data_IF_715625774597
#
_entry.id   IF_715625774597
#
_cell.length_a   1.000
_cell.length_b   1.000
_cell.length_c   1.000
_cell.angle_alpha   90.00
_cell.angle_beta   90.00
_cell.angle_gamma   90.00
#
_symmetry.space_group_name_H-M   'P 1'
#
loop_
_entity.id
_entity.type
_entity.pdbx_description
1 polymer ?
#
# COMPACT_ATOMS: atom_id res chain seq x y z
N UNK A 1 -5.15 -6.68 5.33
CA UNK A 1 -5.80 -5.88 6.38
C UNK A 1 -5.95 -4.40 6.51
N UNK A 2 -4.60 -3.51 6.19
CA UNK A 2 -4.21 -2.97 6.37
C UNK A 2 -5.49 -1.67 5.52
N UNK A 3 -5.70 -2.18 4.13
CA UNK A 3 -6.52 -1.66 3.23
C UNK A 3 -7.96 -1.38 4.33
N UNK A 4 -8.63 -2.12 5.11
CA UNK A 4 -10.15 -2.18 6.09
C UNK A 4 -9.48 -0.99 7.24
N UNK A 5 -8.13 -1.54 7.58
CA UNK A 5 -7.99 -0.54 9.09
C UNK A 5 -7.75 0.68 8.94
N UNK A 6 -6.83 1.57 7.52
CA UNK A 6 -6.92 2.96 7.52
C UNK A 6 -8.67 3.53 7.02
N UNK A 7 -9.37 2.89 6.31
CA UNK A 7 -10.78 3.23 6.14
C UNK A 7 -11.93 3.60 7.58
N UNK A 8 -11.32 2.38 8.00
CA UNK A 8 -12.20 2.39 9.55
C UNK A 8 -11.29 3.54 10.96
N UNK A 9 -10.42 3.75 9.96
CA UNK A 9 -9.37 5.22 11.64
C UNK A 9 -9.67 6.24 11.23
N UNK A 10 -10.30 6.71 9.63
CA UNK A 10 -10.87 8.07 9.32
C UNK A 10 -11.58 8.09 8.06
N UNK A 11 -13.27 7.21 8.95
CA UNK A 11 -14.12 7.11 8.00
C UNK A 11 -14.53 8.68 7.48
N UNK A 12 -15.28 8.68 5.94
CA UNK A 12 -15.73 9.40 5.73
C UNK A 12 -17.05 10.41 5.59
N UNK A 13 -17.91 8.86 5.96
CA UNK A 13 -19.15 9.88 6.30
C UNK A 13 -19.90 10.06 7.73
N UNK A 14 -18.65 10.13 8.67
CA UNK A 14 -19.13 9.77 10.45
C UNK A 14 -17.34 10.31 11.23
N UNK A 15 -17.68 10.61 12.13
CA UNK A 15 -16.66 10.50 13.35
C UNK A 15 -15.92 9.70 13.46
N UNK A 16 -14.38 9.84 13.57
CA UNK A 16 -13.68 8.48 13.62
C UNK A 16 -13.36 7.85 15.25
N UNK A 17 -13.46 6.96 15.01
CA UNK A 17 -13.48 5.69 16.64
C UNK A 17 -12.71 6.75 17.91
N UNK A 18 -13.70 6.50 19.02
CA UNK A 18 -13.10 7.54 19.98
C UNK A 18 -11.90 6.81 20.52
N UNK A 19 -12.01 5.56 20.46
CA UNK A 19 -10.97 4.44 21.28
C UNK A 19 -10.47 3.38 20.17
N UNK A 20 -9.12 2.66 20.72
CA UNK A 20 -9.21 1.09 20.36
C UNK A 20 -9.79 0.51 19.98
N UNK A 21 -11.28 0.30 20.83
CA UNK A 21 -12.14 -1.00 20.88
C UNK A 21 -12.98 -0.56 20.01
N UNK A 22 -13.48 0.73 19.89
CA UNK A 22 -14.47 1.47 18.60
C UNK A 22 -14.03 0.67 17.85
N UNK A 23 -12.46 1.67 17.24
CA UNK A 23 -11.72 1.04 16.22
C UNK A 23 -12.12 -0.65 15.42
N UNK A 24 -11.61 -1.44 16.45
CA UNK A 24 -11.57 -2.98 16.64
C UNK A 24 -13.47 -3.49 16.14
N UNK A 25 -13.63 -2.59 16.76
CA UNK A 25 -15.40 -2.73 16.38
C UNK A 25 -16.21 -2.92 14.91
N UNK A 26 -15.67 -1.61 14.51
CA UNK A 26 -15.56 -0.99 12.85
C UNK A 26 -14.94 -1.76 12.10
N UNK A 27 -13.25 -2.50 12.43
CA UNK A 27 -13.18 -3.40 11.82
C UNK A 27 -13.60 -4.79 11.55
N UNK A 28 -13.87 -5.07 12.63
CA UNK A 28 -15.15 -6.36 12.96
C UNK A 28 -16.63 -6.11 12.11
N UNK A 29 -17.14 -5.31 11.79
CA UNK A 29 -18.40 -4.58 11.09
C UNK A 29 -17.91 -4.71 9.71
N UNK A 30 -16.48 -4.30 9.12
CA UNK A 30 -16.53 -3.85 7.85
C UNK A 30 -15.73 -5.36 6.90
N UNK A 31 -15.20 -6.60 8.23
CA UNK A 31 -14.50 -7.66 7.31
C UNK A 31 -15.66 -8.25 7.33
N UNK A 32 -16.41 -8.51 8.11
CA UNK A 32 -18.12 -9.22 8.49
C UNK A 32 -19.04 -8.82 6.37
N UNK A 33 -19.07 -7.14 6.55
CA UNK A 33 -19.49 -6.93 5.35
C UNK A 33 -19.14 -7.84 4.28
N UNK A 34 -17.26 -7.46 4.15
CA UNK A 34 -17.20 -8.28 3.00
C UNK A 34 -16.81 -9.93 2.99
N UNK A 35 -17.03 -10.47 4.09
CA UNK A 35 -16.88 -11.97 4.25
C UNK A 35 -18.36 -12.14 3.86
N UNK A 36 -19.79 -11.31 3.69
CA UNK A 36 -21.18 -12.05 3.66
C UNK A 36 -21.09 -11.59 2.11
N UNK A 37 -20.51 -10.67 1.65
CA UNK A 37 -20.66 -10.42 -0.07
C UNK A 37 -19.70 -11.24 -1.07
N UNK A 38 -18.75 -11.66 -0.52
CA UNK A 38 -17.68 -12.93 -1.29
C UNK A 38 -17.82 -14.46 -0.85
N UNK A 39 -19.18 -14.50 0.21
CA UNK A 39 -18.97 -15.58 0.70
C UNK A 39 -17.91 -16.95 0.51
N UNK A 40 -16.90 -16.88 1.51
CA UNK A 40 -15.96 -17.97 1.22
C UNK A 40 -16.48 -19.47 1.66
N UNK A 41 -16.28 -20.41 0.90
CA UNK A 41 -16.61 -21.77 1.04
C UNK A 41 -15.78 -22.82 1.59
N UNK A 42 -13.91 -22.58 1.70
CA UNK A 42 -13.12 -23.52 1.77
C UNK A 42 -11.97 -22.32 2.81
N UNK A 43 -11.44 -21.36 2.07
CA UNK A 43 -10.22 -20.71 2.78
C UNK A 43 -10.61 -19.26 3.40
N UNK A 44 -10.49 -18.63 4.15
CA UNK A 44 -10.50 -17.27 4.42
C UNK A 44 -9.11 -17.11 4.88
N UNK A 45 -8.01 -15.97 4.43
CA UNK A 45 -6.64 -15.64 4.57
C UNK A 45 -7.04 -14.09 5.19
N UNK A 46 -6.50 -13.92 6.52
CA UNK A 46 -6.27 -12.13 6.73
C UNK A 46 -4.89 -12.09 6.83
N UNK A 47 -4.71 -11.38 6.10
CA UNK A 47 -2.93 -10.95 6.24
C UNK A 47 -3.00 -9.47 6.26
N UNK A 48 -2.58 -9.64 7.71
CA UNK A 48 -1.69 -7.76 8.25
C UNK A 48 -0.29 -8.01 7.95
N UNK A 49 -0.05 -6.88 7.11
CA UNK A 49 1.56 -6.46 6.69
C UNK A 49 2.04 -5.01 6.49
N UNK A 50 3.21 -4.97 6.56
CA UNK A 50 3.42 -3.43 5.76
C UNK A 50 3.16 -3.18 4.46
N UNK A 51 3.24 -2.06 3.70
CA UNK A 51 3.55 -1.66 2.30
C UNK A 51 5.01 -1.81 2.76
N UNK A 52 5.37 -1.82 1.23
CA UNK A 52 7.03 -2.06 1.04
C UNK A 52 7.17 -2.06 -0.60
N UNK A 53 8.48 -0.59 -0.28
CA UNK A 53 9.34 -0.20 0.72
C UNK A 53 9.93 0.34 1.43
N UNK A 54 10.81 -0.05 2.38
CA UNK A 54 10.66 0.77 3.65
C UNK A 54 10.94 2.47 3.60
N UNK A 55 11.73 2.56 2.23
CA UNK A 55 11.82 4.07 1.42
C UNK A 55 10.72 4.59 1.50
N UNK A 56 9.39 4.19 0.63
CA UNK A 56 8.18 4.84 -0.14
C UNK A 56 7.50 4.82 1.47
N UNK A 57 7.30 3.86 2.36
CA UNK A 57 6.68 3.99 3.45
C UNK A 57 7.82 5.07 4.50
N UNK A 58 8.61 5.16 4.88
CA UNK A 58 9.08 6.77 5.68
C UNK A 58 9.11 8.12 4.66
N UNK A 59 9.05 8.06 3.40
CA UNK A 59 8.47 8.98 2.91
C UNK A 59 7.41 9.83 3.10
N UNK A 60 5.99 8.44 2.84
CA UNK A 60 4.85 8.70 3.19
C UNK A 60 4.44 8.96 4.84
N UNK A 61 5.16 8.20 5.40
CA UNK A 61 4.97 8.51 7.10
C UNK A 61 5.34 9.84 7.32
N UNK A 62 6.45 10.68 6.78
CA UNK A 62 7.07 11.97 7.38
C UNK A 62 6.02 12.99 6.51
N UNK A 63 5.40 13.21 5.62
CA UNK A 63 4.57 13.74 4.98
C UNK A 63 3.52 13.30 5.69
N UNK A 64 2.51 12.24 6.31
CA UNK A 64 1.94 12.41 7.01
C UNK A 64 1.59 13.01 8.36
N UNK A 65 2.87 13.22 8.61
CA UNK A 65 3.31 13.49 10.19
C UNK A 65 3.47 15.31 10.36
N UNK A 66 4.06 15.80 8.28
CA UNK A 66 3.72 17.38 8.68
C UNK A 66 2.39 17.48 7.93
N UNK A 67 1.35 16.80 7.59
CA UNK A 67 0.53 16.83 7.10
C UNK A 67 -0.52 17.55 8.42
N UNK A 68 -0.31 16.51 9.45
CA UNK A 68 -0.76 16.53 10.86
C UNK A 68 -0.19 18.08 11.70
N UNK A 69 0.92 18.20 11.35
CA UNK A 69 1.38 19.75 12.41
C UNK A 69 1.40 20.40 11.49
N UNK A 70 0.82 20.89 10.33
CA UNK A 70 -0.07 21.87 9.18
C UNK A 70 -1.13 21.75 9.71
N UNK A 71 -1.82 20.85 9.87
CA UNK A 71 -3.40 20.64 10.01
C UNK A 71 -3.78 21.32 11.46
N UNK A 72 -2.85 20.91 12.38
CA UNK A 72 -2.87 21.03 14.02
C UNK A 72 -3.02 22.63 13.91
N UNK A 73 -1.50 23.29 13.37
CA UNK A 73 -1.65 24.72 13.45
C UNK A 73 -2.62 25.84 12.47
N UNK A 74 -2.94 25.14 11.53
CA UNK A 74 -4.26 25.75 10.74
C UNK A 74 -5.41 25.99 11.62
N UNK A 75 -5.88 24.34 12.51
CA UNK A 75 -6.77 24.80 13.89
C UNK A 75 -6.31 25.76 14.45
N UNK A 76 -5.52 25.74 14.86
CA UNK A 76 -5.08 26.54 16.51
C UNK A 76 -5.00 28.38 15.66
N UNK A 77 -4.65 28.51 14.31
CA UNK A 77 -4.85 29.67 14.00
C UNK A 77 -6.67 30.20 13.87
N UNK A 78 -7.44 29.04 12.97
CA UNK A 78 -8.80 29.50 12.96
C UNK A 78 -9.31 29.64 14.26
N UNK A 79 -8.99 28.52 15.23
CA UNK A 79 -10.03 29.14 16.49
C UNK A 79 -9.25 30.53 17.16
N UNK A 80 -8.22 31.14 16.83
CA UNK A 80 -8.05 32.55 17.24
C UNK A 80 -8.50 33.89 16.55
N UNK A 81 -8.58 32.62 15.61
CA UNK A 81 -9.28 34.36 14.28
C UNK A 81 -10.65 33.94 14.76
N UNK A 82 -11.53 32.89 14.90
CA UNK A 82 -13.07 32.83 15.59
C UNK A 82 -13.03 33.54 17.15
N UNK A 83 -11.89 33.62 18.22
CA UNK A 83 -12.00 34.53 19.62
C UNK A 83 -11.69 35.23 18.62
N UNK A 84 -11.53 35.94 17.96
CA UNK A 84 -11.47 37.06 17.48
C UNK A 84 -12.29 38.24 16.96
N UNK A 85 -13.30 37.15 16.03
CA UNK A 85 -14.34 37.82 15.53
C UNK A 85 -15.73 38.35 16.43
N UNK A 86 -15.92 37.44 17.67
CA UNK A 86 -16.56 37.77 18.63
C UNK A 86 -18.24 36.51 18.67
N UNK A 87 -17.50 35.81 17.35
CA UNK A 87 -18.78 34.29 16.82
C UNK A 87 -18.82 33.51 17.85
N UNK A 88 -19.54 34.02 19.25
CA UNK A 88 -19.96 32.91 20.08
C UNK A 88 -20.84 31.41 19.94
N UNK A 89 -20.60 31.30 18.61
CA UNK A 89 -21.60 30.61 17.82
C UNK A 89 -20.78 28.81 18.13
N UNK A 90 -22.17 28.62 19.52
CA UNK A 90 -22.15 27.21 19.91
C UNK A 90 -20.90 26.06 19.88
N UNK A 91 -19.46 26.88 21.24
CA UNK A 91 -18.33 25.63 21.62
C UNK A 91 -19.41 24.65 22.86
N UNK A 92 -20.04 23.30 21.58
CA UNK A 92 -20.67 22.45 21.98
C UNK A 92 -19.84 21.48 23.18
N UNK A 93 -19.60 21.50 24.00
CA UNK A 93 -19.52 20.92 25.25
C UNK A 93 -17.45 20.41 25.06
N UNK A 94 -17.12 21.44 25.87
CA UNK A 94 -15.28 21.28 26.79
C UNK A 94 -14.87 19.48 26.91
N UNK A 95 -15.86 18.25 26.33
CA UNK A 95 -15.21 17.17 26.43
C UNK A 95 -14.64 16.53 25.03
N UNK A 96 -15.51 16.56 23.60
CA UNK A 96 -15.38 16.57 22.29
C UNK A 96 -14.44 17.34 22.08
N UNK A 97 -13.60 18.39 22.19
CA UNK A 97 -12.91 19.53 21.21
C UNK A 97 -11.71 19.22 21.38
N UNK A 98 -11.01 17.89 22.12
CA UNK A 98 -9.91 17.33 22.00
C UNK A 98 -9.68 16.02 22.06
N UNK A 99 -10.46 15.01 21.09
CA UNK A 99 -10.40 13.74 20.77
C UNK A 99 -8.72 14.24 19.75
N UNK A 100 -8.01 13.53 20.87
CA UNK A 100 -6.76 13.40 19.79
C UNK A 100 -6.78 12.57 18.49
N UNK A 101 -6.30 13.00 17.39
CA UNK A 101 -6.60 12.43 15.79
C UNK A 101 -5.99 11.11 16.10
N UNK A 102 -6.58 9.75 15.90
CA UNK A 102 -5.81 8.58 15.42
C UNK A 102 -4.57 8.62 14.98
N UNK A 103 -3.26 8.52 15.31
CA UNK A 103 -2.37 8.42 14.53
C UNK A 103 -1.85 7.06 13.84
N UNK A 104 -2.71 7.58 12.52
CA UNK A 104 -2.25 6.13 11.17
C UNK A 104 -0.72 5.50 11.41
N UNK A 105 0.26 6.15 11.65
CA UNK A 105 1.69 6.01 11.73
C UNK A 105 1.29 4.92 13.09
N UNK A 106 0.54 4.53 14.05
CA UNK A 106 0.54 3.51 14.92
C UNK A 106 0.34 1.98 14.04
N UNK A 107 -0.39 2.16 12.41
CA UNK A 107 -0.68 1.17 11.53
C UNK A 107 0.60 0.72 10.70
N UNK A 108 1.52 0.10 12.10
CA UNK A 108 3.06 -0.55 11.57
C UNK A 108 3.25 -1.68 12.27
N UNK A 109 3.85 -2.86 12.13
CA UNK A 109 4.28 -3.72 12.92
C UNK A 109 5.33 -3.45 13.63
N UNK A 110 5.17 -3.66 14.93
CA UNK A 110 5.99 -3.54 16.43
C UNK A 110 5.59 -2.18 16.92
N UNK A 111 4.00 -1.99 16.76
CA UNK A 111 3.09 -0.96 17.87
C UNK A 111 2.49 -1.86 18.80
N UNK A 112 2.21 -1.20 19.76
CA UNK A 112 0.95 -1.94 20.90
C UNK A 112 -0.78 -2.32 20.03
N UNK A 113 -0.45 -0.81 18.95
CA UNK A 113 -2.16 -1.15 18.09
C UNK A 113 -2.26 -2.52 17.27
N UNK A 114 -0.91 -2.89 16.75
CA UNK A 114 -0.88 -3.95 15.97
C UNK A 114 -1.38 -5.74 16.70
N UNK A 115 -1.08 -5.64 17.82
CA UNK A 115 -1.14 -6.65 18.78
C UNK A 115 -2.16 -6.92 19.26
N UNK A 116 -2.82 -5.41 19.72
CA UNK A 116 -4.36 -5.70 20.04
C UNK A 116 -5.12 -5.97 18.60
N UNK A 117 -5.02 -5.43 16.94
CA UNK A 117 -5.29 -5.98 16.31
C UNK A 117 -5.25 -7.24 16.05
N UNK A 118 -4.03 -8.14 16.15
CA UNK A 118 -3.93 -9.05 16.15
C UNK A 118 -4.51 -10.01 17.09
N UNK A 119 -4.97 -9.96 18.07
CA UNK A 119 -5.53 -10.39 19.47
C UNK A 119 -6.81 -10.62 19.02
N UNK A 120 -7.18 -9.48 18.45
CA UNK A 120 -8.91 -8.98 18.14
C UNK A 120 -9.14 -9.64 17.17
N UNK A 121 -8.22 -10.07 16.06
CA UNK A 121 -8.59 -10.32 15.22
C UNK A 121 -9.03 -11.83 14.99
N UNK A 122 -8.35 -12.57 15.94
CA UNK A 122 -7.92 -14.19 16.55
C UNK A 122 -9.35 -14.12 17.14
N UNK A 123 -9.31 -13.84 18.12
CA UNK A 123 -10.80 -13.58 19.17
C UNK A 123 -11.83 -13.52 18.22
N UNK A 124 -12.09 -12.48 17.50
CA UNK A 124 -13.09 -12.65 16.47
C UNK A 124 -13.52 -13.53 15.57
N UNK A 125 -12.46 -14.32 14.84
CA UNK A 125 -12.16 -15.46 13.74
C UNK A 125 -13.01 -16.86 15.05
N UNK A 126 -11.89 -16.70 15.89
CA UNK A 126 -12.91 -18.20 16.86
C UNK A 126 -14.03 -17.87 16.93
N UNK A 127 -14.79 -16.49 17.96
CA UNK A 127 -16.17 -16.40 17.57
C UNK A 127 -16.99 -16.43 16.82
N UNK A 128 -16.61 -16.32 15.16
CA UNK A 128 -17.25 -16.48 14.31
C UNK A 128 -17.20 -18.02 14.14
N UNK A 129 -16.62 -18.75 14.10
CA UNK A 129 -16.43 -20.25 14.05
C UNK A 129 -17.54 -21.01 15.06
N UNK A 130 -17.58 -20.19 16.22
CA UNK A 130 -18.53 -20.78 17.55
C UNK A 130 -19.73 -20.71 17.11
N UNK A 131 -20.11 -19.56 16.48
CA UNK A 131 -21.59 -18.49 16.34
C UNK A 131 -22.10 -18.65 14.71
N UNK A 132 -21.15 -18.78 13.89
CA UNK A 132 -21.55 -18.60 13.03
C UNK A 132 -21.55 -19.68 11.88
N UNK A 133 -22.79 -20.18 11.58
CA UNK A 133 -23.09 -21.33 10.63
C UNK A 133 -22.61 -21.87 9.39
N UNK A 134 -22.17 -20.11 8.73
CA UNK A 134 -21.24 -20.25 7.53
C UNK A 134 -19.88 -20.28 7.55
N UNK A 135 -19.64 -19.65 8.93
CA UNK A 135 -18.09 -19.84 9.19
C UNK A 135 -17.76 -21.53 9.26
N UNK A 136 -18.52 -22.83 10.27
CA UNK A 136 -17.99 -23.85 10.52
C UNK A 136 -17.32 -24.55 9.41
N UNK A 137 -17.36 -24.41 8.41
CA UNK A 137 -16.88 -25.23 7.30
C UNK A 137 -15.87 -24.26 6.68
N UNK A 138 -14.86 -23.41 7.55
CA UNK A 138 -14.13 -22.43 6.91
C UNK A 138 -12.55 -23.05 7.56
N UNK A 139 -11.45 -22.98 6.83
CA UNK A 139 -10.49 -22.50 7.38
C UNK A 139 -9.77 -21.41 7.38
N UNK A 140 -9.45 -20.94 8.63
CA UNK A 140 -9.33 -19.41 8.55
C UNK A 140 -7.72 -18.96 8.57
N UNK A 141 -7.00 -18.55 8.03
CA UNK A 141 -5.27 -18.19 8.33
C UNK A 141 -5.38 -17.05 8.27
N UNK A 142 -4.56 -16.81 9.65
CA UNK A 142 -4.49 -15.14 9.85
C UNK A 142 -2.95 -14.76 9.93
N UNK A 143 -2.22 -14.62 9.13
CA UNK A 143 -0.79 -13.94 9.41
C UNK A 143 -0.87 -12.14 9.57
N UNK A 144 -0.51 -12.37 10.98
CA UNK A 144 -0.68 -10.98 11.72
C UNK A 144 0.93 -10.22 11.66
N UNK A 145 0.70 -8.82 12.27
CA UNK A 145 2.08 -8.03 12.17
C UNK A 145 3.39 -8.37 12.38
N UNK A 146 3.35 -9.84 13.16
CA UNK A 146 4.76 -10.12 13.91
C UNK A 146 5.52 -11.05 12.64
N UNK A 147 4.77 -11.57 11.42
CA UNK A 147 5.20 -12.85 10.15
C UNK A 147 5.90 -11.26 9.35
N UNK A 148 7.01 -11.64 8.80
CA UNK A 148 7.77 -10.74 8.36
C UNK A 148 6.76 -10.86 6.30
N UNK A 149 7.23 -9.85 5.67
CA UNK A 149 6.63 -9.57 4.49
C UNK A 149 5.08 -8.64 4.16
N UNK A 150 4.51 -8.29 3.11
CA UNK A 150 3.81 -7.52 2.90
C UNK A 150 2.22 -8.04 2.68
N UNK A 151 1.27 -7.74 3.02
CA UNK A 151 0.12 -8.05 3.27
C UNK A 151 -0.64 -8.95 2.10
N UNK A 152 -0.25 -8.34 1.09
CA UNK A 152 -0.70 -8.74 -0.57
C UNK A 152 0.20 -10.36 -0.61
N UNK A 153 1.63 -9.95 -0.24
CA UNK A 153 2.63 -10.63 -0.85
C UNK A 153 2.66 -11.86 -0.42
N UNK A 154 2.45 -12.38 1.65
CA UNK A 154 1.84 -13.19 2.23
C UNK A 154 0.95 -14.01 1.49
N UNK A 155 0.00 -13.01 1.06
CA UNK A 155 -1.46 -13.90 0.23
C UNK A 155 -0.98 -14.26 -1.19
N UNK A 156 -0.36 -13.89 -1.97
CA UNK A 156 0.69 -14.65 -3.21
C UNK A 156 1.46 -15.66 -2.81
N UNK A 157 1.92 -15.62 -1.74
CA UNK A 157 2.91 -16.72 -1.06
C UNK A 157 2.29 -17.76 -0.30
N UNK A 158 0.91 -17.71 -0.03
CA UNK A 158 -0.24 -18.37 0.34
C UNK A 158 -0.42 -19.40 -0.81
N UNK A 159 -0.66 -18.67 -1.94
CA UNK A 159 -1.66 -19.53 -3.72
C UNK A 159 -0.59 -20.09 -3.94
N UNK A 160 1.13 -19.31 -3.82
CA UNK A 160 2.13 -20.02 -4.38
C UNK A 160 2.78 -21.08 -3.85
N UNK A 161 2.35 -21.59 -2.38
CA UNK A 161 2.78 -22.86 -1.85
C UNK A 161 1.50 -23.84 -1.97
N UNK A 162 0.44 -23.19 -2.06
CA UNK A 162 -0.76 -23.67 -2.36
C UNK A 162 -0.54 -24.42 -3.41
N UNK A 163 -0.34 -23.99 -4.98
CA UNK A 163 0.02 -24.41 -6.74
C UNK A 163 1.19 -25.57 -6.19
N UNK A 164 2.07 -25.06 -5.71
CA UNK A 164 3.17 -25.73 -5.38
C UNK A 164 3.16 -27.27 -5.00
N UNK A 165 2.01 -27.09 -4.05
CA UNK A 165 1.32 -28.77 -3.49
C UNK A 165 0.66 -29.49 -4.28
N UNK A 166 0.11 -28.97 -5.06
CA UNK A 166 -0.64 -29.58 -6.24
C UNK A 166 -0.10 -29.83 -7.42
N UNK A 167 0.80 -29.40 -7.52
CA UNK A 167 2.11 -29.83 -8.50
C UNK A 167 3.11 -30.70 -8.47
N UNK A 168 3.19 -31.02 -6.77
CA UNK A 168 4.29 -31.75 -6.67
C UNK A 168 4.16 -33.83 -7.28
N UNK A 169 3.03 -33.99 -7.71
CA UNK A 169 2.37 -35.19 -8.10
C UNK A 169 2.34 -35.20 -9.43
N UNK A 170 2.78 -34.35 -10.55
CA UNK A 170 2.67 -34.49 -11.82
C UNK A 170 3.67 -34.47 -12.43
N UNK A 171 4.27 -35.76 -13.45
CA UNK A 171 5.55 -35.84 -13.56
C UNK A 171 5.16 -35.13 -15.15
N UNK A 172 6.27 -34.07 -15.89
CA UNK A 172 6.39 -33.86 -17.26
C UNK A 172 7.07 -32.58 -17.49
N UNK A 173 8.16 -32.77 -18.13
CA UNK A 173 8.87 -31.23 -18.44
C UNK A 173 8.20 -30.02 -19.38
N UNK A 174 7.45 -29.36 -19.01
CA UNK A 174 7.05 -28.38 -19.99
C UNK A 174 7.82 -27.73 -20.70
N UNK A 175 7.13 -27.82 -22.32
CA UNK A 175 8.16 -27.26 -23.25
C UNK A 175 8.35 -25.81 -23.36
N UNK A 176 10.03 -25.13 -23.12
CA UNK A 176 10.22 -24.14 -23.00
C UNK A 176 9.90 -23.23 -24.56
N UNK A 177 8.89 -22.17 -24.73
CA UNK A 177 9.58 -20.75 -26.16
C UNK A 177 10.48 -19.99 -25.56
N UNK A 178 11.55 -19.66 -26.22
CA UNK A 178 12.02 -18.15 -26.13
C UNK A 178 11.27 -17.05 -27.07
N UNK A 179 11.52 -16.04 -26.63
CA UNK A 179 11.24 -14.50 -27.27
C UNK A 179 10.66 -13.86 -26.38
N UNK A 180 10.32 -13.84 -25.22
CA UNK A 180 9.94 -13.55 -24.28
C UNK A 180 10.49 -12.21 -23.32
N UNK A 181 10.59 -11.14 -23.08
CA UNK A 181 11.17 -10.26 -22.03
C UNK A 181 11.55 -10.79 -20.67
N UNK A 182 10.53 -11.24 -20.16
CA UNK A 182 10.33 -11.95 -18.89
C UNK A 182 9.99 -13.50 -18.69
N UNK A 183 10.59 -14.70 -17.95
CA UNK A 183 10.20 -15.45 -17.88
C UNK A 183 10.48 -16.08 -16.48
N UNK A 184 9.68 -16.31 -15.78
CA UNK A 184 9.34 -17.16 -14.48
C UNK A 184 10.08 -16.48 -13.17
N UNK A 185 9.92 -14.84 -13.38
CA UNK A 185 10.44 -13.57 -12.31
C UNK A 185 11.81 -13.18 -13.09
N UNK A 186 12.43 -13.46 -14.39
CA UNK A 186 13.25 -13.38 -14.35
C UNK A 186 13.57 -12.41 -15.52
N UNK A 187 14.23 -11.23 -16.07
CA UNK A 187 14.40 -10.23 -17.09
C UNK A 187 15.33 -10.60 -17.84
N UNK A 188 14.62 -10.90 -19.48
CA UNK A 188 15.90 -10.72 -20.44
C UNK A 188 16.77 -9.41 -20.89
N UNK A 189 17.42 -8.53 -20.53
CA UNK A 189 18.22 -7.83 -20.18
C UNK A 189 18.27 -6.95 -21.88
N UNK A 190 18.62 -7.85 -22.66
CA UNK A 190 18.55 -7.88 -24.44
C UNK A 190 17.35 -7.65 -25.12
N UNK A 191 16.44 -8.12 -24.34
CA UNK A 191 14.71 -7.94 -24.67
C UNK A 191 14.61 -6.26 -24.16
N UNK A 192 14.78 -6.37 -23.26
CA UNK A 192 14.61 -4.80 -22.32
C UNK A 192 15.06 -3.62 -22.83
N UNK A 193 16.14 -4.01 -23.31
CA UNK A 193 16.58 -2.77 -24.33
C UNK A 193 15.98 -2.54 -25.74
N UNK A 194 15.70 -3.24 -26.38
CA UNK A 194 14.76 -3.41 -27.60
C UNK A 194 14.06 -2.35 -27.32
N UNK A 195 13.12 -2.26 -26.11
CA UNK A 195 12.15 -1.73 -25.71
C UNK A 195 12.33 -0.35 -25.59
N UNK A 196 13.49 -0.16 -24.75
CA UNK A 196 13.84 0.90 -24.25
C UNK A 196 14.48 1.89 -25.34
N UNK A 197 14.85 1.32 -26.43
CA UNK A 197 15.44 1.58 -27.65
C UNK A 197 14.00 2.51 -28.52
N UNK A 198 13.22 1.54 -28.57
CA UNK A 198 12.02 2.37 -29.02
C UNK A 198 11.61 3.43 -28.54
N UNK A 199 11.74 3.81 -27.31
CA UNK A 199 10.61 4.44 -26.16
C UNK A 199 11.71 5.62 -26.45
N UNK A 200 12.85 5.45 -25.86
CA UNK A 200 13.83 6.76 -26.37
C UNK A 200 13.46 7.63 -27.55
N UNK A 201 13.24 6.78 -28.80
CA UNK A 201 13.06 7.68 -30.26
C UNK A 201 11.69 8.46 -29.97
N UNK A 202 10.63 8.30 -29.20
CA UNK A 202 10.18 8.54 -28.94
C UNK A 202 9.67 9.41 -27.70
N UNK A 203 10.53 10.25 -27.01
CA UNK A 203 10.98 10.87 -25.94
C UNK A 203 10.50 12.33 -25.96
N UNK A 204 11.40 12.91 -26.95
CA UNK A 204 10.73 14.06 -27.65
C UNK A 204 9.55 14.61 -27.72
N UNK A 205 8.77 13.82 -28.76
CA UNK A 205 7.18 13.36 -29.19
C UNK A 205 6.55 13.70 -28.15
N UNK A 206 6.63 12.67 -27.12
CA UNK A 206 5.71 12.76 -25.85
C UNK A 206 5.92 13.65 -24.65
N UNK A 207 7.03 14.42 -24.41
CA UNK A 207 6.87 15.77 -23.87
C UNK A 207 6.72 17.04 -24.75
N UNK A 208 6.77 17.35 -25.84
CA UNK A 208 5.96 18.01 -26.55
C UNK A 208 4.36 18.16 -26.81
N UNK A 209 4.53 16.79 -27.04
CA UNK A 209 2.64 16.64 -26.81
C UNK A 209 1.94 16.44 -25.65
N UNK A 210 2.69 16.50 -24.92
CA UNK A 210 1.89 16.29 -23.14
C UNK A 210 2.15 17.98 -22.77
N UNK A 211 3.17 18.74 -22.71
CA UNK A 211 2.58 20.14 -23.15
C UNK A 211 2.05 20.99 -23.74
N UNK A 212 1.56 20.36 -24.93
CA UNK A 212 0.26 21.04 -25.98
C UNK A 212 -0.98 20.50 -25.18
N UNK A 213 -1.18 19.31 -24.66
CA UNK A 213 -2.23 19.25 -23.95
C UNK A 213 -2.26 19.74 -22.42
N UNK A 214 -1.18 20.21 -21.96
CA UNK A 214 -1.54 21.17 -20.74
C UNK A 214 -1.97 22.03 -21.13
N UNK A 215 -1.41 22.85 -21.89
CA UNK A 215 -1.55 24.28 -22.38
C UNK A 215 -3.00 24.54 -23.13
N UNK A 216 -3.73 23.37 -23.77
CA UNK A 216 -4.84 23.42 -23.91
C UNK A 216 -5.85 23.07 -22.36
N UNK A 217 -5.54 22.04 -22.07
CA UNK A 217 -6.54 22.19 -20.53
C UNK A 217 -6.24 23.73 -19.80
N UNK A 218 -4.81 24.32 -19.95
CA UNK A 218 -4.62 25.37 -19.25
C UNK A 218 -6.02 26.68 -19.68
N UNK A 219 -5.78 26.78 -20.90
CA UNK A 219 -6.63 27.72 -22.15
C UNK A 219 -8.11 27.70 -22.23
N UNK A 220 -8.98 26.18 -21.84
CA UNK A 220 -10.34 25.86 -20.92
C UNK A 220 -10.33 26.25 -19.50
N UNK A 221 -9.18 26.29 -18.40
CA UNK A 221 -9.59 26.55 -17.28
C UNK A 221 -9.13 28.21 -16.99
N UNK A 222 -8.67 29.13 -18.12
CA UNK A 222 -8.84 30.82 -18.31
C UNK A 222 -10.70 31.24 -17.98
N UNK A 223 -11.18 31.99 -17.06
CA UNK A 223 -12.11 32.50 -17.52
C UNK A 223 -12.42 33.53 -18.72
N UNK A 224 -13.29 33.16 -19.50
CA UNK A 224 -13.54 33.74 -20.87
C UNK A 224 -13.64 34.79 -20.70
N UNK A 225 -13.09 36.40 -21.19
CA UNK A 225 -13.44 37.44 -21.72
C UNK A 225 -14.88 37.69 -21.90
N UNK A 226 -15.36 38.00 -21.12
CA UNK A 226 -16.65 39.09 -20.60
C UNK A 226 -17.87 38.67 -22.50
N UNK A 227 -18.48 37.68 -22.46
CA UNK A 227 -20.63 37.92 -22.18
C UNK A 227 -20.67 39.19 -21.62
N UNK A 228 -21.23 40.37 -22.24
CA UNK A 228 -21.45 41.08 -21.04
C UNK A 228 -23.39 41.06 -20.73
N UNK A 229 -23.27 40.52 -19.80
CA UNK A 229 -24.56 40.37 -18.60
C UNK A 229 -25.15 41.77 -18.35
N UNK A 230 -26.64 41.44 -19.36
CA UNK A 230 -27.26 43.33 -18.90
C UNK A 230 -27.83 42.75 -17.70
N UNK A 231 -27.25 43.25 -16.24
CA UNK A 231 -28.37 42.97 -15.22
C UNK A 231 -27.41 42.40 -14.12
N UNK A 232 -26.70 42.72 -13.82
CA UNK A 232 -26.78 42.68 -12.34
C UNK A 232 -26.09 44.10 -11.38
N UNK A 233 -25.98 44.18 -10.04
CA UNK A 233 -25.92 45.12 -9.23
C UNK A 233 -24.51 45.29 -8.54
N UNK A 234 -24.01 46.72 -8.59
CA UNK A 234 -22.84 46.84 -8.49
C UNK A 234 -22.48 46.79 -6.68
N UNK A 235 -21.79 45.40 -6.25
CA UNK A 235 -21.11 45.15 -4.84
C UNK A 235 -19.76 45.23 -5.13
N UNK A 236 -18.77 46.15 -3.98
CA UNK A 236 -17.58 46.38 -4.84
C UNK A 236 -17.03 44.93 -4.62
N UNK A 237 -16.35 44.70 -5.56
CA UNK A 237 -15.32 43.53 -6.14
C UNK A 237 -13.57 43.70 -5.35
N UNK A 238 -13.83 42.68 -4.56
CA UNK A 238 -12.28 42.71 -3.74
C UNK A 238 -11.81 41.87 -4.94
N UNK A 239 -10.61 42.08 -4.98
CA UNK A 239 -8.98 42.11 -6.16
C UNK A 239 -9.33 40.83 -5.76
N UNK A 240 -9.20 39.79 -6.45
CA UNK A 240 -9.18 38.07 -6.75
C UNK A 240 -7.84 38.56 -6.86
N UNK A 241 -7.26 37.38 -5.52
CA UNK A 241 -5.41 37.41 -5.63
C UNK A 241 -5.47 36.77 -6.76
N UNK A 242 -3.84 36.79 -7.47
CA UNK A 242 -3.36 36.64 -8.62
C UNK A 242 -3.49 34.93 -8.09
N UNK A 243 -3.80 33.63 -9.00
CA UNK A 243 -3.57 32.88 -8.91
C UNK A 243 -1.77 32.54 -8.29
N UNK A 244 -1.71 31.69 -7.45
CA UNK A 244 -0.36 31.31 -6.78
C UNK A 244 0.50 30.74 -7.81
N UNK A 245 1.64 31.53 -9.39
CA UNK A 245 2.03 31.03 -10.07
C UNK A 245 2.91 30.03 -9.36
N UNK A 246 2.27 27.95 -9.79
CA UNK A 246 3.35 27.41 -9.31
C UNK A 246 4.76 27.53 -9.53
N UNK A 247 5.66 27.04 -9.07
CA UNK A 247 7.51 26.89 -9.36
C UNK A 247 7.36 26.66 -10.66
N UNK A 248 8.15 27.73 -11.32
CA UNK A 248 8.73 27.79 -13.01
C UNK A 248 9.23 26.80 -12.89
N UNK A 249 8.96 25.74 -14.33
CA UNK A 249 9.68 24.67 -14.75
C UNK A 249 10.61 25.02 -15.35
N UNK A 250 11.95 24.92 -14.19
CA UNK A 250 13.15 25.43 -15.20
C UNK A 250 13.78 24.20 -16.03
N UNK A 251 13.37 22.81 -16.16
CA UNK A 251 13.65 21.65 -16.67
C UNK A 251 13.30 21.66 -18.37
N UNK A 252 12.31 22.21 -18.11
CA UNK A 252 11.10 22.10 -19.56
C UNK A 252 11.47 21.11 -20.90
N UNK A 253 11.00 20.19 -20.26
CA UNK A 253 11.18 19.01 -20.83
C UNK A 253 10.60 18.73 -22.73
N UNK A 254 9.93 19.61 -22.97
CA UNK A 254 9.43 19.85 -24.50
C UNK A 254 10.76 20.47 -25.41
N UNK A 255 11.35 21.31 -24.49
CA UNK A 255 12.19 21.95 -25.06
C UNK A 255 13.88 21.52 -25.21
N UNK A 256 14.27 21.42 -26.28
CA UNK A 256 16.23 20.56 -27.09
C UNK A 256 17.07 21.46 -25.41
N UNK A 257 17.78 20.01 -25.20
CA UNK A 257 18.27 19.70 -24.51
C UNK A 257 17.77 19.89 -23.19
N UNK A 258 16.95 19.44 -22.92
CA UNK A 258 16.34 18.95 -21.51
C UNK A 258 16.70 18.30 -20.72
N UNK A 259 17.63 16.61 -21.56
CA UNK A 259 18.59 16.25 -20.76
C UNK A 259 19.89 16.91 -19.85
N UNK A 260 20.33 17.50 -20.39
CA UNK A 260 21.27 18.48 -19.90
C UNK A 260 20.80 19.11 -18.93
N UNK A 261 19.61 19.92 -18.90
CA UNK A 261 19.13 20.87 -18.04
C UNK A 261 18.62 19.73 -16.55
N UNK A 262 17.63 18.56 -17.09
CA UNK A 262 17.52 17.61 -15.95
C UNK A 262 18.61 16.96 -15.10
N UNK A 263 19.71 16.45 -15.58
CA UNK A 263 20.63 16.49 -14.98
C UNK A 263 21.93 17.16 -13.71
N UNK A 264 21.72 18.04 -14.52
CA UNK A 264 22.16 18.96 -14.03
C UNK A 264 21.44 19.49 -12.82
N UNK A 265 20.07 19.79 -13.01
CA UNK A 265 18.67 20.80 -11.98
C UNK A 265 18.91 19.70 -10.77
N UNK A 266 18.54 18.08 -10.72
CA UNK A 266 17.98 17.15 -10.58
C UNK A 266 19.35 16.51 -9.79
N UNK A 267 20.26 16.13 -10.45
CA UNK A 267 21.13 15.55 -10.09
C UNK A 267 22.86 16.48 -9.58
N UNK A 268 23.02 17.29 -9.63
CA UNK A 268 23.55 18.11 -9.76
C UNK A 268 25.22 17.68 -10.45
N UNK A 269 24.84 16.99 -11.56
CA UNK A 269 25.67 16.20 -12.09
C UNK A 269 26.15 17.24 -13.63
N UNK A 270 27.39 17.30 -13.86
CA UNK A 270 27.63 18.04 -15.25
C UNK A 270 27.07 17.25 -16.05
N UNK A 271 26.35 18.20 -17.34
CA UNK A 271 25.70 17.66 -18.90
C UNK A 271 27.49 16.61 -19.47
N UNK A 272 28.32 16.59 -19.46
CA UNK A 272 29.73 16.14 -19.90
C UNK A 272 29.45 14.38 -19.28
N UNK A 273 28.99 14.20 -17.94
CA UNK A 273 29.29 13.30 -17.09
C UNK A 273 28.25 12.16 -17.82
N UNK A 274 28.87 11.42 -18.78
CA UNK A 274 28.09 9.95 -19.23
C UNK A 274 28.26 9.28 -18.58
N UNK A 275 29.29 8.90 -17.62
CA UNK A 275 29.44 7.85 -17.39
C UNK A 275 28.68 8.23 -15.76
N UNK A 276 27.91 9.12 -15.19
CA UNK A 276 27.09 9.21 -13.97
C UNK A 276 26.17 9.31 -14.83
N UNK A 277 25.70 8.99 -15.71
CA UNK A 277 24.12 9.09 -16.54
C UNK A 277 24.07 7.61 -16.84
N UNK A 278 25.03 6.69 -17.47
CA UNK A 278 24.91 5.57 -17.30
C UNK A 278 25.45 4.97 -15.86
N UNK A 279 25.43 4.90 -14.74
CA UNK A 279 25.44 5.13 -13.24
C UNK A 279 24.34 4.95 -13.35
N UNK A 280 23.29 5.72 -13.15
CA UNK A 280 22.09 6.17 -12.88
C UNK A 280 21.07 5.27 -13.50
N UNK A 281 21.29 4.99 -14.97
CA UNK A 281 20.73 4.14 -16.10
C UNK A 281 20.98 2.63 -15.49
N UNK A 282 21.93 2.29 -15.11
CA UNK A 282 22.34 1.16 -14.15
C UNK A 282 21.65 0.90 -13.17
N UNK A 283 21.71 1.85 -12.22
CA UNK A 283 21.55 1.73 -11.07
C UNK A 283 19.93 1.83 -10.92
N UNK A 284 19.17 2.48 -11.89
CA UNK A 284 17.35 2.11 -12.34
C UNK A 284 16.94 0.80 -12.86
N UNK A 285 17.88 0.47 -13.74
CA UNK A 285 17.73 -1.20 -14.27
C UNK A 285 18.10 -2.13 -13.17
N UNK A 286 19.25 -2.21 -12.11
CA UNK A 286 19.35 -3.04 -10.91
C UNK A 286 18.10 -2.65 -9.96
N UNK A 287 17.46 -1.63 -9.83
CA UNK A 287 16.24 -0.83 -9.12
C UNK A 287 15.09 -1.50 -9.50
N UNK A 288 14.73 -1.90 -11.13
CA UNK A 288 14.18 -2.12 -11.76
C UNK A 288 13.83 -4.16 -11.22
N UNK A 289 15.00 -4.77 -11.53
CA UNK A 289 15.53 -6.08 -11.25
C UNK A 289 15.79 -6.41 -9.67
N UNK A 290 16.02 -5.38 -8.40
CA UNK A 290 15.24 -5.88 -7.34
C UNK A 290 14.41 -5.27 -7.59
N UNK A 291 13.43 -4.61 -7.64
CA UNK A 291 11.73 -4.33 -7.16
C UNK A 291 11.43 -6.04 -7.86
N UNK A 292 11.57 -6.70 -9.07
CA UNK A 292 10.95 -8.10 -8.88
C UNK A 292 11.81 -9.00 -8.26
N UNK A 293 12.80 -8.97 -7.79
CA UNK A 293 13.65 -9.80 -7.11
C UNK A 293 13.10 -9.60 -5.27
N UNK A 294 12.73 -8.08 -5.11
CA UNK A 294 12.05 -8.09 -3.59
C UNK A 294 10.52 -8.97 -3.61
N UNK A 295 10.11 -9.26 -4.37
CA UNK A 295 9.11 -10.31 -4.34
C UNK A 295 9.20 -12.11 -3.83
N UNK A 296 10.25 -12.34 -4.04
CA UNK A 296 11.36 -13.39 -3.99
C UNK A 296 12.20 -13.18 -2.65
N UNK A 297 13.73 -12.48 -2.89
CA UNK A 297 14.20 -13.08 -1.93
C UNK A 297 15.00 -11.72 -1.61
N UNK A 298 15.08 -11.52 -0.05
CA UNK A 298 15.17 -9.86 0.80
C UNK A 298 16.58 -10.09 1.18
N UNK A 299 16.82 -8.69 1.54
CA UNK A 299 18.39 -8.97 2.16
C UNK A 299 18.48 -7.70 2.62
N UNK A 300 19.46 -7.52 3.96
CA UNK A 300 20.11 -6.99 5.13
C UNK A 300 21.36 -6.58 5.41
N UNK A 301 21.63 -5.33 6.29
CA UNK A 301 23.03 -5.02 6.61
C UNK A 301 23.00 -4.07 7.91
N UNK A 302 24.09 -3.88 8.63
CA UNK A 302 23.95 -3.17 10.16
C UNK A 302 24.95 -2.23 10.20
N UNK A 303 24.62 -1.15 11.64
CA UNK A 303 25.34 -0.60 12.77
C UNK A 303 24.95 0.96 12.78
N UNK A 304 24.45 1.58 13.43
CA UNK A 304 23.89 2.45 14.22
C UNK A 304 25.02 3.63 15.11
N UNK A 305 25.12 5.00 14.83
CA UNK A 305 24.92 6.35 14.05
C UNK A 305 23.50 6.57 13.34
N UNK A 306 22.11 6.68 13.42
CA UNK A 306 21.44 7.04 12.60
C UNK A 306 20.65 8.65 12.94
N UNK A 307 21.74 9.44 13.89
CA UNK A 307 20.51 10.86 13.89
C UNK A 307 19.78 11.76 12.69
N UNK A 308 20.81 12.20 12.02
CA UNK A 308 20.77 12.58 10.19
C UNK A 308 19.59 11.86 9.69
N UNK A 309 18.78 10.70 9.89
CA UNK A 309 17.88 10.15 9.22
C UNK A 309 16.33 10.54 10.12
N UNK A 310 16.54 11.31 10.53
CA UNK A 310 15.30 12.01 11.16
C UNK A 310 15.42 13.90 11.46
N UNK A 311 15.41 14.31 10.03
CA UNK A 311 15.45 15.78 10.08
C UNK A 311 13.64 15.96 10.48
N UNK A 312 13.47 17.15 11.37
CA UNK A 312 12.30 18.07 11.50
C UNK A 312 11.68 18.84 10.40
N UNK A 313 12.45 19.61 9.53
CA UNK A 313 12.17 19.78 7.97
C UNK A 313 12.90 19.32 7.06
N UNK A 314 12.05 18.91 5.96
CA UNK A 314 12.90 18.92 4.83
C UNK A 314 11.46 19.12 3.49
N UNK A 315 12.79 19.02 2.77
CA UNK A 315 12.10 19.64 1.25
C UNK A 315 11.00 19.06 0.27
N UNK A 316 10.10 19.56 -0.37
CA UNK A 316 9.34 19.10 -1.36
C UNK A 316 9.72 19.25 -2.57
N UNK A 317 10.29 18.45 -3.78
CA UNK A 317 10.28 18.93 -4.91
C UNK A 317 9.14 18.01 -5.84
N UNK A 318 8.38 19.20 -6.12
CA UNK A 318 6.78 19.02 -6.84
C UNK A 318 7.27 18.95 -8.51
N UNK A 319 8.15 18.81 -9.08
CA UNK A 319 8.75 18.05 -10.08
C UNK A 319 7.48 18.43 -11.72
N UNK A 320 7.11 19.44 -11.45
CA UNK A 320 6.27 19.68 -12.81
C UNK A 320 4.76 19.05 -12.15
N UNK A 321 4.44 19.22 -10.82
CA UNK A 321 2.79 18.34 -10.20
C UNK A 321 2.74 20.07 -10.18
N UNK A 322 0.83 19.96 -10.03
CA UNK A 322 0.21 20.80 -9.29
C UNK A 322 0.18 20.46 -7.49
N UNK A 323 0.35 19.22 -7.11
CA UNK A 323 0.06 19.26 -5.98
C UNK A 323 1.20 18.38 -4.62
N UNK A 324 1.25 18.70 -3.86
CA UNK A 324 2.43 18.57 -3.24
C UNK A 324 2.51 16.92 -2.63
N UNK A 325 1.31 16.68 -2.38
CA UNK A 325 1.18 14.75 -2.55
C UNK A 325 1.71 14.24 -3.29
N UNK A 326 2.13 14.62 -4.45
CA UNK A 326 2.55 14.19 -5.67
C UNK A 326 4.33 14.87 -5.87
N UNK A 327 4.65 15.47 -5.32
CA UNK A 327 5.88 15.47 -5.22
C UNK A 327 6.78 14.78 -4.39
N UNK A 328 8.02 14.59 -4.86
CA UNK A 328 9.17 14.12 -3.39
C UNK A 328 9.95 14.31 -2.35
N UNK A 329 9.28 14.11 -1.11
CA UNK A 329 10.33 14.16 -0.29
C UNK A 329 11.21 13.70 -0.14
N UNK A 330 12.49 14.81 -0.07
CA UNK A 330 13.67 14.96 -0.01
C UNK A 330 13.99 14.59 1.03
N UNK A 331 14.17 12.85 1.94
CA UNK A 331 15.24 13.06 2.61
C UNK A 331 16.45 11.79 2.56
N UNK A 332 17.07 12.20 3.32
CA UNK A 332 18.48 11.23 3.54
C UNK A 332 17.84 9.67 3.77
N UNK A 333 18.74 9.05 2.98
CA UNK A 333 18.45 7.25 2.67
C UNK A 333 18.90 6.88 4.60
N UNK A 334 18.00 6.20 4.61
CA UNK A 334 18.59 4.88 6.05
C UNK A 334 19.95 4.58 5.29
N UNK A 335 20.80 4.49 5.96
CA UNK A 335 21.80 2.83 6.20
C UNK A 335 21.21 2.36 6.93
N UNK A 336 21.18 1.32 6.42
CA UNK A 336 21.04 -0.12 7.57
C UNK A 336 22.22 -0.31 7.75
N UNK A 337 23.55 -0.39 7.36
CA UNK A 337 24.95 -0.17 7.75
C UNK A 337 25.03 0.94 8.71
N UNK A 338 24.05 1.54 8.90
CA UNK A 338 23.75 2.88 10.35
C UNK A 338 22.79 2.62 11.12
N UNK A 339 21.85 1.29 10.73
CA UNK A 339 20.50 1.53 12.07
C UNK A 339 20.71 0.08 13.09
N UNK A 340 21.57 -0.88 12.50
CA UNK A 340 21.34 -2.13 13.55
C UNK A 340 22.20 -2.02 15.19
N UNK A 341 23.79 -1.76 15.09
CA UNK A 341 24.20 -1.42 16.35
C UNK A 341 23.46 -0.61 17.45
N UNK A 342 23.59 0.57 16.92
CA UNK A 342 23.08 1.41 18.26
C UNK A 342 21.50 1.37 19.02
N UNK A 343 20.06 0.62 17.55
CA UNK A 343 19.02 -0.43 18.36
C UNK A 343 19.64 -1.63 18.95
N UNK A 344 20.55 -2.46 18.73
CA UNK A 344 21.28 -3.23 19.60
C UNK A 344 21.73 -2.96 20.79
N UNK A 345 22.33 -2.07 20.90
CA UNK A 345 22.75 -1.48 22.10
C UNK A 345 22.12 -1.05 23.06
N UNK A 346 20.86 -0.87 22.46
CA UNK A 346 19.07 -0.79 23.25
C UNK A 346 17.98 -2.15 23.25
N UNK A 347 18.26 -2.99 22.89
CA UNK A 347 18.00 -4.35 23.18
C UNK A 347 18.03 -4.71 24.62
N UNK A 348 18.82 -4.44 25.46
CA UNK A 348 18.85 -4.88 26.71
C UNK A 348 18.34 -4.01 27.59
N UNK A 349 17.46 -2.78 26.99
CA UNK A 349 17.08 -1.95 27.49
C UNK A 349 15.06 -1.98 27.73
N UNK A 350 14.77 -2.89 26.70
CA UNK A 350 13.62 -3.11 26.56
C UNK A 350 12.77 -3.38 27.43
N UNK A 351 11.69 -3.52 27.49
CA UNK A 351 10.26 -3.90 28.72
C UNK A 351 10.61 -5.16 27.86
N UNK A 352 9.98 -6.27 28.65
CA UNK A 352 9.54 -7.46 28.74
C UNK A 352 8.78 -7.53 27.61
N UNK A 353 7.93 -6.61 27.38
CA UNK A 353 6.43 -6.51 26.46
C UNK A 353 7.07 -5.91 24.74
N UNK A 354 8.10 -5.02 25.39
CA UNK A 354 8.90 -4.49 23.57
C UNK A 354 9.47 -5.84 23.26
N UNK A 355 10.42 -6.11 24.03
CA UNK A 355 10.94 -7.58 23.97
C UNK A 355 9.95 -8.89 23.25
N UNK A 356 9.28 -9.06 23.60
CA UNK A 356 8.07 -10.45 22.96
C UNK A 356 7.58 -9.89 21.86
N UNK A 357 7.43 -8.46 21.35
CA UNK A 357 6.89 -7.83 20.87
C UNK A 357 7.51 -7.62 19.48
N UNK A 358 8.61 -7.86 19.59
CA UNK A 358 10.21 -7.90 18.62
C UNK A 358 10.27 -8.70 18.24
N UNK A 359 9.62 -9.87 18.29
CA UNK A 359 9.93 -11.75 18.27
C UNK A 359 9.17 -11.78 16.89
N UNK A 360 10.05 -12.53 15.59
CA UNK A 360 9.26 -13.18 14.84
C UNK A 360 7.89 -13.94 15.23
N UNK A 361 6.73 -14.17 15.00
CA UNK A 361 5.53 -15.10 15.39
C UNK A 361 5.41 -15.61 13.93
N UNK A 362 4.03 -16.22 14.60
CA UNK A 362 3.52 -17.56 13.45
C UNK A 362 2.35 -17.16 13.14
N UNK A 363 2.05 -17.59 11.52
CA UNK A 363 1.18 -17.56 11.39
C UNK A 363 -0.29 -18.62 11.88
N UNK A 364 -1.29 -18.58 12.14
CA UNK A 364 -1.98 -18.67 12.56
C UNK A 364 -3.64 -19.95 11.84
N UNK A 365 -3.54 -21.08 12.15
CA UNK A 365 -4.64 -21.72 11.16
C UNK A 365 -6.17 -21.45 12.34
N UNK A 366 -7.09 -21.36 12.23
CA UNK A 366 -8.76 -21.53 12.97
C UNK A 366 -9.45 -22.81 12.02
N UNK A 367 -9.69 -23.36 12.89
CA UNK A 367 -11.30 -24.74 11.92
C UNK A 367 -11.93 -24.37 13.42
N UNK A 368 -13.77 -24.96 12.93
CA UNK A 368 -14.06 -25.48 13.68
C UNK A 368 -14.04 -26.85 14.17
N UNK A 369 -14.16 -27.30 15.79
CA UNK A 369 -14.14 -28.87 16.21
C UNK A 369 -15.18 -29.73 15.31
N UNK A 370 -16.33 -28.93 14.76
CA UNK A 370 -17.70 -29.37 14.33
C UNK A 370 -17.35 -30.46 13.13
N UNK A 371 -16.71 -29.67 12.39
CA UNK A 371 -15.57 -30.59 10.70
C UNK A 371 -14.64 -31.27 10.50
N UNK A 372 -14.26 -32.02 11.53
CA UNK A 372 -13.78 -32.75 11.21
C UNK A 372 -12.63 -33.90 9.75
N UNK A 373 -13.49 -33.29 8.90
CA UNK A 373 -13.10 -33.59 7.20
C UNK A 373 -12.18 -32.51 6.89
N UNK A 374 -12.35 -30.92 7.13
CA UNK A 374 -11.22 -30.04 7.17
C UNK A 374 -9.79 -30.38 7.15
N UNK A 375 -9.92 -31.14 8.30
CA UNK A 375 -8.40 -31.77 8.97
C UNK A 375 -7.06 -32.49 7.59
N UNK A 376 -8.09 -33.79 6.95
CA UNK A 376 -7.46 -34.13 5.65
C UNK A 376 -7.19 -33.43 4.72
N UNK A 377 -7.59 -31.81 4.78
CA UNK A 377 -7.34 -31.07 3.61
C UNK A 377 -6.36 -29.98 4.16
N UNK A 378 -5.53 -30.54 5.25
CA UNK A 378 -3.97 -29.29 5.57
C UNK A 378 -3.48 -30.24 4.83
N UNK A 379 -2.62 -29.26 4.16
CA UNK A 379 -1.46 -29.65 3.32
C UNK A 379 -0.32 -29.37 4.29
N UNK A 380 -0.15 -28.59 4.90
CA UNK A 380 1.24 -28.20 5.10
C UNK A 380 1.39 -28.19 6.78
N UNK A 381 2.37 -28.06 6.98
CA UNK A 381 2.62 -28.58 8.44
C UNK A 381 1.91 -27.46 9.62
N UNK A 382 1.42 -28.41 10.76
CA UNK A 382 0.72 -27.66 11.93
C UNK A 382 1.56 -27.91 13.41
N UNK A 383 1.30 -26.95 14.31
CA UNK A 383 2.16 -26.83 15.82
C UNK A 383 1.25 -26.56 16.56
N UNK A 384 1.36 -27.11 17.72
CA UNK A 384 1.10 -26.42 19.01
C UNK A 384 0.66 -25.07 19.17
N UNK A 385 0.35 -24.18 19.80
CA UNK A 385 1.05 -22.88 20.47
C UNK A 385 0.18 -23.31 22.04
N UNK A 386 1.59 -22.63 22.10
CA UNK A 386 2.13 -22.73 24.01
C UNK A 386 0.67 -22.31 24.83
N UNK A 387 0.74 -21.22 24.12
CA UNK A 387 -0.84 -20.34 25.48
C UNK A 387 -2.23 -20.52 24.84
N UNK A 388 -2.38 -21.99 24.06
CA UNK A 388 -3.91 -21.99 23.39
C UNK A 388 -4.06 -23.45 24.03
N UNK A 389 -5.32 -23.27 24.98
CA UNK A 389 -5.73 -24.39 25.64
C UNK A 389 -7.42 -24.58 24.74
N UNK A 390 -7.31 -26.19 24.19
CA UNK A 390 -8.67 -25.92 23.84
C UNK A 390 -9.21 -26.32 24.55
N UNK A 391 -10.71 -25.72 24.27
CA UNK A 391 -11.95 -25.60 24.78
C UNK A 391 -12.06 -25.41 26.08
N UNK A 392 -11.30 -24.32 26.31
CA UNK A 392 -10.97 -23.71 27.69
C UNK A 392 -12.34 -22.24 26.88
N UNK A 393 -12.25 -21.38 27.71
CA UNK A 393 -12.88 -19.87 28.25
C UNK A 393 -12.95 -18.68 26.87
N UNK A 394 -13.12 -18.36 25.98
CA UNK A 394 -13.08 -17.38 24.46
C UNK A 394 -13.45 -16.48 25.39
N UNK A 395 -12.30 -15.75 26.12
CA UNK A 395 -12.39 -14.73 26.69
C UNK A 395 -12.06 -13.19 25.34
N UNK A 396 -12.83 -12.04 25.63
CA UNK A 396 -12.75 -11.07 24.73
C UNK A 396 -11.46 -10.21 25.01
N UNK A 397 -10.38 -10.26 24.46
CA UNK A 397 -9.12 -9.26 24.88
C UNK A 397 -9.77 -7.78 25.30
N UNK A 398 -10.45 -7.03 25.12
CA UNK A 398 -10.41 -5.39 25.21
C UNK A 398 -11.61 -5.24 26.34
N UNK A 399 -11.11 -4.09 27.43
CA UNK A 399 -11.45 -3.50 28.93
C UNK A 399 -13.03 -3.11 28.94
N UNK A 400 -13.73 -2.64 28.01
CA UNK A 400 -15.07 -2.63 27.85
C UNK A 400 -16.08 -3.69 27.87
N UNK A 401 -15.56 -4.93 27.28
CA UNK A 401 -16.41 -5.98 26.98
C UNK A 401 -17.66 -5.59 25.88
N UNK A 402 -16.98 -5.05 24.90
CA UNK A 402 -17.89 -4.97 23.60
C UNK A 402 -18.35 -5.43 23.11
N UNK A 403 -18.08 -7.05 23.07
CA UNK A 403 -18.28 -8.47 22.09
C UNK A 403 -17.98 -9.44 23.63
N UNK A 404 -19.20 -10.80 23.88
CA UNK A 404 -19.42 -11.68 24.41
C UNK A 404 -18.23 -12.64 24.27
N UNK A 405 -17.38 -12.87 25.38
CA UNK A 405 -16.55 -14.07 26.29
C UNK A 405 -17.87 -15.10 25.64
N UNK A 406 -17.31 -16.39 25.40
CA UNK A 406 -17.32 -17.73 25.02
C UNK A 406 -17.16 -18.63 26.41
N UNK A 407 -18.08 -19.59 27.48
CA UNK A 407 -17.48 -20.41 27.63
C UNK A 407 -16.57 -21.45 27.80
N UNK A 408 -17.11 -21.83 26.26
CA UNK A 408 -16.56 -23.57 25.68
C UNK A 408 -16.21 -22.73 24.07
N UNK A 409 -14.53 -22.65 24.01
CA UNK A 409 -14.04 -22.67 22.26
C UNK A 409 -14.29 -23.77 21.68
N UNK A 410 -15.01 -24.02 20.62
CA UNK A 410 -15.44 -24.91 19.82
C UNK A 410 -14.25 -24.79 18.27
N UNK A 411 -13.79 -23.61 18.53
CA UNK A 411 -12.44 -23.49 17.60
C UNK A 411 -11.79 -24.00 17.84
N UNK A 412 -10.80 -24.72 17.04
CA UNK A 412 -8.96 -25.55 17.46
C UNK A 412 -7.82 -24.39 16.68
N UNK A 413 -7.19 -23.73 17.06
CA UNK A 413 -6.25 -22.49 17.07
C UNK A 413 -5.18 -23.59 16.84
N UNK A 414 -4.14 -23.51 15.78
CA UNK A 414 -2.94 -23.81 15.54
C UNK A 414 -1.86 -22.81 15.06
N UNK A 415 -0.50 -23.06 15.02
CA UNK A 415 0.47 -22.59 14.37
C UNK A 415 0.14 -23.04 12.90
N UNK A 416 0.76 -22.23 11.93
CA UNK A 416 0.70 -23.15 10.34
C UNK A 416 1.95 -22.77 10.08
N UNK A 417 2.67 -23.76 9.41
CA UNK A 417 3.85 -23.29 8.52
C UNK A 417 3.71 -23.52 6.99
N UNK A 418 3.81 -22.18 6.82
CA UNK A 418 3.75 -22.43 4.58
C UNK A 418 4.49 -23.18 4.25
N UNK A 419 4.27 -24.34 3.33
CA UNK A 419 4.79 -25.02 2.69
C UNK A 419 6.04 -24.93 1.27
N UNK A 420 7.40 -23.85 1.62
CA UNK A 420 8.16 -23.57 0.36
C UNK A 420 7.95 -24.89 -0.29
N UNK A 421 8.18 -24.17 -1.84
CA UNK A 421 9.02 -25.03 -2.84
C UNK A 421 10.40 -24.68 -3.20
N UNK A 422 11.26 -25.56 -3.38
CA UNK A 422 12.72 -25.74 -3.72
C UNK A 422 12.88 -25.71 -4.93
N UNK A 423 12.35 -25.83 -5.71
CA UNK A 423 12.04 -25.34 -7.10
C UNK A 423 11.12 -24.07 -7.39
N UNK A 424 11.34 -23.06 -7.87
CA UNK A 424 11.05 -22.13 -8.87
C UNK A 424 9.96 -22.13 -9.28
N UNK A 425 8.95 -21.03 -8.84
CA UNK A 425 7.33 -20.75 -9.03
C UNK A 425 7.63 -20.84 -10.81
N UNK A 426 6.80 -21.58 -11.63
CA UNK A 426 6.77 -21.38 -13.21
C UNK A 426 5.29 -20.39 -13.51
N UNK A 427 5.49 -19.66 -14.39
CA UNK A 427 4.22 -18.89 -14.73
C UNK A 427 3.42 -19.20 -15.47
N UNK A 428 2.71 -20.60 -15.49
CA UNK A 428 1.80 -21.46 -16.53
C UNK A 428 0.23 -22.25 -15.53
N UNK A 429 -0.26 -22.06 -16.47
CA UNK A 429 -1.46 -22.53 -16.42
C UNK A 429 -1.54 -24.42 -15.27
N UNK A 430 -1.93 -24.39 -14.41
CA UNK A 430 -2.29 -26.00 -13.70
C UNK A 430 -2.59 -27.16 -14.70
N UNK A 431 -2.29 -28.09 -14.90
CA UNK A 431 -2.92 -29.31 -15.47
C UNK A 431 -4.52 -28.99 -15.20
N UNK A 432 -5.06 -29.53 -16.08
CA UNK A 432 -7.21 -29.63 -15.78
C UNK A 432 -7.33 -28.25 -15.73
N UNK A 433 -6.99 -26.55 -15.50
CA UNK A 433 -7.68 -25.76 -15.39
C UNK A 433 -9.02 -25.84 -16.37
N UNK A 434 -10.09 -25.25 -15.77
CA UNK A 434 -11.36 -24.89 -16.59
C UNK A 434 -11.35 -23.49 -17.12
N UNK A 435 -11.39 -22.98 -18.25
CA UNK A 435 -11.33 -21.32 -18.38
C UNK A 435 -12.70 -21.19 -18.01
N UNK A 436 -12.70 -19.85 -17.28
CA UNK A 436 -14.19 -19.02 -17.46
C UNK A 436 -14.74 -18.85 -18.40
N UNK A 437 -15.82 -18.68 -18.85
CA UNK A 437 -16.62 -18.33 -20.15
C UNK A 437 -16.31 -17.13 -20.47
N UNK A 438 -15.99 -16.38 -21.69
CA UNK A 438 -15.07 -15.37 -22.52
C UNK A 438 -16.31 -13.99 -22.09
N UNK A 439 -15.63 -13.04 -21.18
CA UNK A 439 -16.84 -12.21 -21.49
C UNK A 439 -16.44 -10.75 -22.23
N UNK A 440 -15.51 -10.68 -23.39
CA UNK A 440 -15.11 -10.00 -24.31
C UNK A 440 -16.35 -9.71 -25.46
N UNK A 441 -17.04 -9.27 -25.57
CA UNK A 441 -18.01 -9.28 -26.80
C UNK A 441 -17.45 -8.74 -28.46
N UNK A 442 -17.82 -9.15 -29.37
CA UNK A 442 -17.62 -8.83 -30.73
C UNK A 442 -17.46 -7.34 -30.94
N UNK A 443 -18.08 -6.24 -30.24
CA UNK A 443 -18.13 -5.34 -30.39
C UNK A 443 -16.27 -5.03 -29.73
N UNK A 444 -16.18 -5.41 -28.78
CA UNK A 444 -15.10 -5.19 -27.57
C UNK A 444 -13.77 -5.30 -28.31
N UNK A 445 -14.12 -6.43 -28.82
CA UNK A 445 -12.84 -6.95 -30.04
C UNK A 445 -12.77 -6.07 -31.17
N UNK A 446 -13.60 -5.85 -31.89
CA UNK A 446 -13.36 -4.55 -32.60
C UNK A 446 -12.76 -3.18 -32.76
N UNK A 447 -13.24 -2.39 -31.37
CA UNK A 447 -12.91 -1.54 -30.49
C UNK A 447 -11.01 -1.71 -30.43
N UNK A 448 -10.64 -2.90 -29.78
CA UNK A 448 -9.36 -3.23 -29.65
C UNK A 448 -8.69 -2.97 -30.43
N UNK A 449 -9.65 -3.40 -31.75
CA UNK A 449 -8.81 -4.31 -32.75
C UNK A 449 -9.13 -2.28 -33.58
N UNK A 450 -9.55 -1.17 -33.55
CA UNK A 450 -9.72 -0.13 -33.98
C UNK A 450 -8.65 0.62 -33.15
N UNK A 451 -7.45 0.89 -32.10
CA UNK A 451 -6.92 0.99 -31.41
C UNK A 451 -5.57 0.59 -31.84
N UNK A 452 -5.58 -0.28 -32.78
CA UNK A 452 -4.06 -1.24 -33.14
C UNK A 452 -3.58 -0.46 -34.25
N UNK A 453 -4.94 0.48 -35.21
CA UNK A 453 -4.18 1.27 -36.09
C UNK A 453 -3.03 2.50 -35.94
N UNK A 454 -1.76 2.51 -36.32
CA UNK A 454 -0.72 2.85 -36.29
C UNK A 454 -1.33 4.42 -35.91
N UNK A 455 -0.30 5.59 -35.99
CA UNK A 455 -0.97 6.83 -35.19
C UNK A 455 -0.86 7.99 -36.08
N UNK A 456 -0.26 7.35 -37.83
CA UNK A 456 -0.19 7.84 -38.69
C UNK A 456 -1.23 8.15 -39.53
N UNK A 457 -2.65 7.77 -39.71
CA UNK A 457 -3.80 7.88 -39.88
C UNK A 457 -4.28 9.50 -39.96
N UNK A 458 -3.79 10.46 -39.02
CA UNK A 458 -4.48 11.23 -38.83
C UNK A 458 -4.36 12.53 -39.46
N UNK A 459 -4.63 11.97 -40.47
CA UNK A 459 -4.62 13.06 -41.86
C UNK A 459 -6.00 13.38 -43.00
N UNK A 460 -6.86 13.08 -41.72
CA UNK A 460 -8.36 13.95 -42.94
C UNK A 460 -9.34 14.47 -41.54
N UNK A 461 -8.98 15.86 -41.97
CA UNK A 461 -10.12 16.60 -40.97
C UNK A 461 -11.59 16.94 -42.14
N UNK A 462 -12.52 16.73 -41.84
CA UNK A 462 -13.75 16.83 -42.41
C UNK A 462 -13.80 18.69 -42.29
N UNK A 463 -13.87 19.33 -43.61
CA UNK A 463 -14.21 20.42 -43.60
C UNK A 463 -15.96 20.84 -43.20
#
# INVERSE_FOLDING_TARGET
MNGIVHPCSHPEDRPAPRDEEEMMLEIFKYTDRVVNMVRPRKVLVIAVGMFAPMNQQRSRRFRSAQEAKEKEAAKAELRTLLQQQGSDTAITSSEDAVKKAFDSNSITPGTPFMDILATSLRYWCAYKLNTDAAWANLKVIISDATVPGEGEHKIMDFVRSQRAYLNRNMEGQPTVYGGYVTRDGHIDLGRAQVIMDGLAKQEDAIFKRRKQQEDRHAAFEEPSPTTPNIGSIDTGSRPVPPPLEGPVDTVRLWEEGYADRYYEQKFQASPRDVAFRNKVAQAYVEGLSWVLLYYFQGCPSWDCEIIDFYPEEFEIDLNGKKMAWQGVALLPFIEMPRLLTAVEQRYPLLSPEDADRNKLGKVVLLLSDANSSLYSDITSRVEKLDDYLPHGCLEYPLQRKAMPSLEYDRSLVVGYELSHSAQSHKSMLLRGVEMPKPYLNRGDIETLKGHSTPLDAATEVPR
#
